data_IF_896263881769
#
_entry.id   IF_896263881769
#
_cell.length_a   1.000
_cell.length_b   1.000
_cell.length_c   1.000
_cell.angle_alpha   90.00
_cell.angle_beta   90.00
_cell.angle_gamma   90.00
#
_symmetry.space_group_name_H-M   'P 1'
#
loop_
_entity.id
_entity.type
_entity.pdbx_description
1 polymer ?
#
# COMPACT_ATOMS: atom_id res chain seq x y z
N UNK A 1 -5.90 26.06 -4.91
CA UNK A 1 -5.77 24.58 -5.18
C UNK A 1 -5.50 23.51 -4.11
N UNK A 2 -5.80 22.70 -3.47
CA UNK A 2 -5.75 21.67 -2.60
C UNK A 2 -4.24 21.32 -2.83
N UNK A 3 -2.89 21.69 -2.26
CA UNK A 3 -2.06 21.23 -2.70
C UNK A 3 -2.42 19.07 -2.46
N UNK A 4 -1.82 18.30 -3.66
CA UNK A 4 -2.28 16.95 -4.57
C UNK A 4 -2.55 16.25 -2.54
N UNK A 5 -3.41 15.60 -2.99
CA UNK A 5 -4.00 14.19 -1.86
C UNK A 5 -2.47 13.43 -1.66
N UNK A 6 -1.57 13.52 -0.77
CA UNK A 6 -0.27 12.63 -0.69
C UNK A 6 -0.29 11.44 -1.36
N UNK A 7 -1.96 10.53 -0.96
CA UNK A 7 -1.76 9.49 -1.70
C UNK A 7 -1.33 9.41 -3.22
N UNK A 8 -2.15 10.57 -4.38
CA UNK A 8 -2.02 11.00 -5.52
C UNK A 8 -0.67 10.24 -5.92
N UNK A 9 0.56 10.50 -5.40
CA UNK A 9 2.24 10.65 -5.90
C UNK A 9 2.64 9.05 -5.24
N UNK A 10 2.18 8.36 -4.59
CA UNK A 10 2.14 6.97 -4.59
C UNK A 10 1.14 6.38 -5.59
N UNK A 11 0.41 6.55 -5.66
CA UNK A 11 -0.62 5.73 -6.78
C UNK A 11 -0.48 5.82 -7.82
N UNK A 12 -0.24 6.90 -8.47
CA UNK A 12 0.89 7.01 -9.39
C UNK A 12 1.83 6.58 -10.12
N UNK A 13 2.16 5.82 -9.02
CA UNK A 13 3.54 5.57 -9.37
C UNK A 13 3.18 4.33 -9.82
N UNK A 14 1.81 3.36 -9.36
CA UNK A 14 1.58 2.32 -9.63
C UNK A 14 0.47 1.90 -10.64
N UNK A 15 0.24 3.38 -10.67
CA UNK A 15 -1.46 3.33 -11.75
C UNK A 15 -1.44 4.88 -12.48
N UNK A 16 -0.09 5.27 -13.29
CA UNK A 16 -0.41 6.03 -13.97
C UNK A 16 -1.43 6.61 -14.75
N UNK A 17 -2.12 5.51 -15.66
CA UNK A 17 -3.28 6.13 -16.12
C UNK A 17 -3.83 6.13 -15.79
N UNK A 18 -4.26 5.72 -14.75
CA UNK A 18 -5.86 5.48 -13.61
C UNK A 18 -6.14 6.23 -12.78
N UNK A 19 -5.62 7.15 -12.17
CA UNK A 19 -5.58 8.31 -11.24
C UNK A 19 -5.55 9.55 -11.79
N UNK A 20 -6.74 9.85 -12.31
CA UNK A 20 -7.47 10.75 -13.28
C UNK A 20 -7.23 12.39 -12.83
N UNK A 21 -6.92 12.44 -11.52
CA UNK A 21 -7.12 13.58 -11.00
C UNK A 21 -8.11 13.67 -9.73
N UNK A 22 -7.81 14.82 -9.09
CA UNK A 22 -8.71 15.60 -7.44
C UNK A 22 -9.87 16.45 -8.63
N UNK A 23 -11.27 16.34 -7.88
CA UNK A 23 -12.43 16.75 -7.98
C UNK A 23 -12.96 17.53 -7.51
N UNK A 24 -14.05 18.51 -6.77
CA UNK A 24 -14.55 19.30 -6.36
C UNK A 24 -15.84 18.17 -6.50
N UNK A 25 -16.63 18.09 -4.84
CA UNK A 25 -17.85 18.26 -4.45
C UNK A 25 -18.09 19.13 -4.27
N UNK A 26 -19.39 19.35 -5.13
CA UNK A 26 -20.24 20.70 -4.69
C UNK A 26 -21.49 20.45 -4.34
N UNK A 27 -21.83 21.64 -3.56
CA UNK A 27 -23.68 22.07 -3.13
C UNK A 27 -24.03 22.09 -4.34
N UNK A 28 -25.44 21.79 -4.69
CA UNK A 28 -26.21 22.11 -5.74
C UNK A 28 -27.64 21.98 -5.24
N UNK A 29 -28.53 22.29 -5.77
CA UNK A 29 -30.21 22.25 -5.16
C UNK A 29 -30.49 21.17 -5.22
N UNK A 30 -29.97 20.58 -5.61
CA UNK A 30 -30.43 18.88 -6.01
C UNK A 30 -29.60 17.88 -4.93
N UNK A 31 -28.78 18.71 -4.53
CA UNK A 31 -27.45 17.65 -3.29
C UNK A 31 -26.65 17.63 -3.76
N UNK A 32 -25.35 16.97 -3.59
CA UNK A 32 -23.80 16.94 -3.76
C UNK A 32 -23.73 16.49 -5.27
N UNK A 33 -23.20 17.17 -5.86
CA UNK A 33 -22.66 16.84 -7.57
C UNK A 33 -21.04 16.89 -7.90
N UNK A 34 -20.23 16.11 -8.29
CA UNK A 34 -18.83 16.23 -8.84
C UNK A 34 -18.72 17.65 -9.83
N UNK A 35 -17.65 18.09 -9.96
CA UNK A 35 -17.63 18.68 -10.92
C UNK A 35 -18.28 20.22 -10.86
N UNK A 36 -19.28 20.08 -10.70
CA UNK A 36 -20.61 21.19 -10.46
C UNK A 36 -20.05 22.87 -10.30
N UNK A 37 -21.06 23.61 -10.50
CA UNK A 37 -20.86 25.19 -10.27
C UNK A 37 -20.87 25.21 -8.84
N UNK A 38 -21.57 24.79 -7.81
CA UNK A 38 -21.49 25.14 -6.92
C UNK A 38 -20.65 25.67 -5.85
N UNK A 39 -20.61 25.59 -4.45
CA UNK A 39 -19.73 26.05 -3.21
C UNK A 39 -19.16 24.43 -3.18
N UNK A 40 -17.51 24.58 -3.16
CA UNK A 40 -17.08 23.23 -3.10
C UNK A 40 -17.13 23.20 -1.41
N UNK A 41 -17.34 21.41 -1.18
CA UNK A 41 -17.67 21.33 0.41
C UNK A 41 -16.79 20.07 0.30
N UNK A 42 -16.10 19.48 -0.09
CA UNK A 42 -15.47 18.34 -0.28
C UNK A 42 -14.60 17.98 -1.38
N UNK A 43 -13.35 17.43 -1.95
CA UNK A 43 -12.90 16.93 -2.67
C UNK A 43 -12.94 15.21 -2.72
N UNK A 44 -12.98 14.91 -4.46
CA UNK A 44 -12.84 13.26 -4.48
C UNK A 44 -11.60 13.15 -5.58
N UNK A 45 -11.07 11.45 -5.44
CA UNK A 45 -10.21 11.05 -6.27
C UNK A 45 -11.02 10.53 -8.18
N UNK A 46 -10.56 11.38 -8.72
CA UNK A 46 -11.39 10.63 -10.23
C UNK A 46 -10.42 9.47 -10.62
N UNK A 47 -11.23 8.77 -11.10
CA UNK A 47 -10.23 7.36 -11.26
C UNK A 47 -10.99 7.00 -12.75
N UNK A 48 -10.20 5.69 -13.26
CA UNK A 48 -10.84 5.28 -14.42
C UNK A 48 -11.25 3.76 -13.92
N UNK A 49 -12.20 3.11 -14.24
CA UNK A 49 -12.52 2.13 -13.55
C UNK A 49 -12.08 0.90 -14.33
N UNK A 50 -11.98 -0.07 -13.69
CA UNK A 50 -11.39 -1.28 -13.86
C UNK A 50 -12.38 -2.67 -13.62
N UNK A 51 -11.87 -3.36 -14.81
CA UNK A 51 -12.71 -4.63 -14.59
C UNK A 51 -12.28 -5.76 -13.37
N UNK A 52 -12.92 -5.77 -12.45
CA UNK A 52 -12.66 -6.46 -11.29
C UNK A 52 -12.32 -8.10 -11.90
N UNK A 53 -12.86 -8.69 -13.16
CA UNK A 53 -12.02 -10.11 -13.59
C UNK A 53 -10.93 -9.96 -14.60
N UNK A 54 -10.26 -8.36 -14.34
CA UNK A 54 -8.66 -8.40 -14.56
C UNK A 54 -8.25 -8.60 -13.07
N UNK A 55 -8.34 -8.82 -11.75
CA UNK A 55 -7.69 -8.90 -10.46
C UNK A 55 -7.13 -10.26 -10.89
N UNK A 56 -6.12 -10.12 -9.81
CA UNK A 56 -4.95 -11.35 -9.31
C UNK A 56 -5.72 -12.37 -8.75
N UNK A 57 -6.81 -11.36 -7.63
CA UNK A 57 -7.76 -12.61 -7.68
C UNK A 57 -9.10 -12.73 -8.29
N UNK A 58 -9.58 -12.60 -9.16
CA UNK A 58 -10.06 -13.36 -10.15
C UNK A 58 -9.46 -14.13 -10.91
N UNK A 59 -8.17 -14.19 -11.30
CA UNK A 59 -7.49 -15.17 -12.27
C UNK A 59 -7.16 -16.27 -10.92
N UNK A 60 -7.07 -16.04 -9.71
CA UNK A 60 -6.22 -17.33 -8.59
C UNK A 60 -7.88 -18.13 -8.91
N UNK A 61 -9.13 -17.57 -8.96
CA UNK A 61 -10.43 -18.27 -8.66
C UNK A 61 -10.75 -18.90 -9.56
N UNK A 62 -10.27 -18.25 -10.99
CA UNK A 62 -10.73 -18.94 -12.04
C UNK A 62 -9.32 -20.37 -12.37
N UNK A 63 -8.15 -20.32 -11.57
CA UNK A 63 -7.64 -21.31 -12.28
C UNK A 63 -6.35 -20.82 -13.11
N UNK A 64 -6.16 -19.24 -12.96
CA UNK A 64 -5.42 -18.36 -14.51
C UNK A 64 -4.17 -17.67 -14.02
N UNK A 65 -3.77 -18.06 -12.76
CA UNK A 65 -2.78 -17.67 -12.30
C UNK A 65 -1.59 -18.50 -12.06
N UNK A 66 -0.43 -18.59 -13.21
CA UNK A 66 0.58 -19.13 -13.38
C UNK A 66 1.71 -18.39 -12.40
N UNK A 67 2.93 -19.71 -12.32
CA UNK A 67 4.34 -18.99 -12.13
C UNK A 67 4.95 -17.54 -13.36
N UNK A 68 4.31 -17.59 -14.43
CA UNK A 68 4.98 -16.45 -15.12
C UNK A 68 4.34 -15.20 -14.94
N UNK A 69 3.43 -15.55 -14.53
CA UNK A 69 2.24 -14.17 -14.26
C UNK A 69 2.78 -13.32 -13.00
N UNK A 70 3.02 -14.52 -11.70
CA UNK A 70 3.41 -14.14 -10.72
C UNK A 70 4.73 -13.05 -10.37
N UNK A 71 5.65 -14.29 -11.90
CA UNK A 71 6.89 -13.83 -12.30
C UNK A 71 6.84 -11.54 -12.24
N UNK A 72 6.04 -11.57 -13.49
CA UNK A 72 5.89 -10.65 -14.14
C UNK A 72 5.44 -9.35 -12.39
N UNK A 73 4.82 -9.66 -12.15
CA UNK A 73 3.53 -9.27 -11.03
C UNK A 73 5.03 -8.55 -10.01
N UNK A 74 5.90 -9.35 -9.63
CA UNK A 74 7.00 -9.63 -8.86
C UNK A 74 7.81 -8.80 -9.77
N UNK A 75 8.24 -8.57 -10.79
CA UNK A 75 9.29 -7.72 -12.02
C UNK A 75 8.26 -6.49 -11.39
N UNK A 76 7.25 -5.84 -11.33
CA UNK A 76 6.57 -4.60 -11.76
C UNK A 76 6.93 -4.35 -9.90
N UNK A 77 6.29 -4.82 -8.89
CA UNK A 77 6.35 -4.22 -7.52
C UNK A 77 7.99 -3.79 -7.44
N UNK A 78 9.15 -4.84 -7.89
CA UNK A 78 10.79 -4.39 -7.74
C UNK A 78 10.88 -3.19 -8.46
N UNK A 79 10.20 -3.04 -9.55
CA UNK A 79 10.76 -1.92 -10.75
C UNK A 79 10.40 -0.58 -9.86
N UNK A 80 8.84 -0.48 -9.13
CA UNK A 80 8.22 0.82 -8.54
C UNK A 80 8.81 0.60 -6.50
N UNK A 81 9.12 -0.35 -6.24
CA UNK A 81 10.21 -0.14 -5.21
C UNK A 81 11.74 0.38 -5.37
N UNK A 82 12.31 0.37 -6.82
CA UNK A 82 13.47 0.87 -6.56
C UNK A 82 13.60 2.25 -7.17
N UNK A 83 12.49 2.57 -7.48
CA UNK A 83 12.38 4.25 -7.50
C UNK A 83 11.81 4.84 -6.97
N UNK A 84 10.87 4.25 -6.00
CA UNK A 84 10.01 4.99 -4.79
C UNK A 84 11.00 5.93 -3.89
N UNK A 85 10.72 7.34 -3.00
CA UNK A 85 11.42 7.44 -2.25
C UNK A 85 12.02 6.52 -1.41
N UNK A 86 12.94 7.64 -0.87
CA UNK A 86 13.38 6.81 0.32
C UNK A 86 12.32 7.34 1.80
N UNK A 87 12.12 6.69 2.61
CA UNK A 87 11.62 6.57 3.60
C UNK A 87 12.19 7.81 5.00
N UNK A 88 12.05 9.01 4.95
CA UNK A 88 12.29 10.38 5.54
C UNK A 88 12.56 9.69 7.23
N UNK A 89 11.43 8.96 7.95
CA UNK A 89 11.29 8.80 9.13
C UNK A 89 12.24 7.66 9.70
N UNK A 90 12.87 6.98 8.83
CA UNK A 90 13.65 5.75 9.36
C UNK A 90 15.18 5.75 9.14
N UNK A 91 15.91 6.12 10.04
CA UNK A 91 17.89 6.34 10.05
C UNK A 91 18.30 5.38 10.69
N UNK A 92 19.45 4.84 10.39
CA UNK A 92 20.21 3.72 10.86
C UNK A 92 19.53 3.78 12.22
N UNK A 93 19.57 4.72 13.58
CA UNK A 93 19.80 4.84 14.87
C UNK A 93 18.32 4.57 15.75
N UNK A 94 17.12 4.71 14.66
CA UNK A 94 16.34 4.51 14.78
C UNK A 94 15.33 3.45 13.97
N UNK A 95 16.17 2.89 13.24
CA UNK A 95 15.19 1.59 12.40
C UNK A 95 14.82 0.58 13.29
N UNK A 96 15.25 0.27 14.27
CA UNK A 96 15.09 -1.20 14.92
C UNK A 96 13.44 -0.58 15.49
N UNK A 97 13.65 0.75 15.86
CA UNK A 97 12.62 1.40 16.97
C UNK A 97 11.40 1.50 16.27
N UNK A 98 11.56 2.11 14.95
CA UNK A 98 10.56 2.27 14.20
C UNK A 98 9.77 0.73 13.56
N UNK A 99 10.37 -0.36 13.08
CA UNK A 99 9.76 -1.56 12.67
C UNK A 99 9.32 -2.25 13.97
N UNK A 100 9.80 -1.97 15.72
CA UNK A 100 9.08 -2.58 16.84
C UNK A 100 7.21 -1.54 17.56
N UNK A 101 7.62 -0.47 16.99
CA UNK A 101 6.59 -0.09 17.12
C UNK A 101 5.29 -0.21 16.51
N UNK A 102 5.87 -0.59 15.07
CA UNK A 102 4.48 -1.37 14.31
C UNK A 102 4.40 -2.67 14.40
N UNK A 103 5.26 -3.45 14.96
CA UNK A 103 4.79 -4.81 15.34
C UNK A 103 4.25 -4.82 16.95
N UNK A 104 4.55 -3.64 17.82
CA UNK A 104 3.76 -3.34 18.85
C UNK A 104 1.92 -3.24 18.86
N UNK A 105 1.70 -2.16 17.91
CA UNK A 105 0.61 -1.83 17.64
C UNK A 105 -0.27 -2.75 16.65
N UNK A 106 0.42 -3.86 15.92
CA UNK A 106 -0.21 -5.04 15.77
C UNK A 106 -0.58 -5.99 16.90
N UNK A 107 0.24 -6.11 17.96
CA UNK A 107 0.29 -6.59 18.86
C UNK A 107 -1.27 -6.26 19.87
N UNK A 108 -1.10 -5.07 19.97
CA UNK A 108 -2.16 -4.51 20.85
C UNK A 108 -3.36 -4.36 20.13
N UNK A 109 -3.36 -4.11 18.76
CA UNK A 109 -4.96 -4.51 18.03
C UNK A 109 -5.28 -6.07 18.12
N UNK A 110 -4.29 -6.86 18.03
CA UNK A 110 -4.56 -8.82 18.43
C UNK A 110 -4.56 -8.77 19.71
N UNK A 111 -4.34 -8.09 20.81
CA UNK A 111 -4.18 -8.37 21.95
C UNK A 111 -6.35 -8.26 22.56
N UNK A 112 -6.77 -6.87 21.61
CA UNK A 112 -7.83 -6.62 22.16
C UNK A 112 -9.11 -7.81 21.23
N UNK A 113 -8.91 -8.08 20.61
CA UNK A 113 -9.51 -9.60 19.84
C UNK A 113 -10.20 -10.09 21.05
N UNK A 114 -10.83 -11.42 20.81
CA UNK A 114 -11.34 -12.33 21.69
C UNK A 114 -10.32 -13.71 22.05
N UNK A 115 -10.22 -13.91 22.54
CA UNK A 115 -9.21 -15.05 23.11
C UNK A 115 -9.46 -16.38 22.22
N UNK A 116 -10.65 -16.37 21.51
CA UNK A 116 -11.22 -17.54 20.73
C UNK A 116 -10.55 -17.68 19.61
N UNK A 117 -10.00 -16.56 19.07
CA UNK A 117 -9.37 -16.46 17.65
C UNK A 117 -7.98 -16.66 17.90
N UNK A 118 -7.28 -16.26 18.82
CA UNK A 118 -5.85 -16.42 18.95
C UNK A 118 -5.70 -16.52 20.47
N UNK A 119 -5.16 -17.83 20.97
CA UNK A 119 -4.74 -18.30 21.83
C UNK A 119 -3.74 -17.51 22.86
N UNK A 120 -3.63 -17.02 24.24
CA UNK A 120 -2.96 -16.00 24.80
C UNK A 120 -1.45 -16.38 24.64
N UNK A 121 -0.88 -17.90 24.86
CA UNK A 121 0.30 -17.98 24.79
C UNK A 121 1.08 -18.46 23.24
N UNK A 122 -0.03 -18.48 22.29
CA UNK A 122 0.22 -18.07 20.69
C UNK A 122 0.92 -16.70 20.37
N UNK A 123 0.31 -15.94 20.84
CA UNK A 123 0.50 -14.18 21.09
C UNK A 123 1.72 -13.80 21.48
N UNK A 124 1.49 -14.04 23.27
CA UNK A 124 3.15 -14.01 23.89
C UNK A 124 4.15 -14.48 22.67
N UNK A 125 4.01 -15.63 22.41
CA UNK A 125 5.18 -16.46 21.19
C UNK A 125 5.80 -15.88 20.60
N UNK A 126 4.49 -15.29 19.64
CA UNK A 126 4.91 -14.32 18.12
C UNK A 126 5.50 -12.97 18.68
N UNK A 127 5.09 -12.32 19.47
CA UNK A 127 5.63 -11.48 20.29
C UNK A 127 7.17 -11.64 20.16
N UNK A 128 7.10 -12.71 21.50
CA UNK A 128 8.58 -12.76 21.49
C UNK A 128 9.89 -13.20 20.69
N UNK A 129 8.90 -13.78 19.54
CA UNK A 129 9.71 -14.34 18.23
C UNK A 129 10.23 -12.98 17.24
N UNK A 130 9.21 -11.80 17.33
CA UNK A 130 9.83 -10.35 16.58
C UNK A 130 10.63 -9.92 17.43
N UNK A 131 10.59 -9.81 18.74
CA UNK A 131 11.37 -8.89 19.55
C UNK A 131 12.96 -9.35 19.24
N UNK A 132 12.75 -10.90 19.39
CA UNK A 132 14.35 -12.04 19.00
C UNK A 132 14.34 -11.15 17.51
N UNK A 133 13.74 -11.06 16.79
CA UNK A 133 14.64 -11.11 15.48
C UNK A 133 14.98 -9.63 15.09
N UNK A 134 13.81 -8.74 15.48
CA UNK A 134 14.08 -7.32 15.61
C UNK A 134 15.94 -7.24 16.05
N UNK A 135 15.92 -7.61 17.62
CA UNK A 135 17.27 -7.74 17.77
C UNK A 135 18.30 -7.69 16.96
N UNK A 136 18.18 -9.45 16.84
CA UNK A 136 19.00 -10.32 16.02
C UNK A 136 19.55 -9.32 14.52
N UNK A 137 18.50 -8.63 14.38
CA UNK A 137 18.77 -8.20 12.66
C UNK A 137 19.21 -6.56 12.84
N UNK A 138 19.13 -6.27 14.30
CA UNK A 138 19.30 -4.51 14.37
C UNK A 138 20.37 -4.13 13.76
N UNK A 139 22.02 -4.83 13.32
CA UNK A 139 22.82 -3.91 12.01
C UNK A 139 22.62 -4.04 11.14
N UNK A 140 21.43 -4.93 10.12
CA UNK A 140 21.17 -5.03 9.21
C UNK A 140 20.27 -4.27 8.58
N UNK A 141 18.87 -3.47 9.57
CA UNK A 141 17.82 -2.58 9.75
C UNK A 141 18.59 -1.46 9.49
N UNK A 142 19.16 -1.23 10.38
CA UNK A 142 20.26 0.26 10.51
C UNK A 142 21.37 0.11 9.22
N UNK A 143 22.25 -0.77 8.02
CA UNK A 143 22.34 -0.75 7.41
C UNK A 143 21.67 -0.24 5.74
N UNK A 144 20.38 -0.69 5.90
CA UNK A 144 19.27 -0.91 4.91
C UNK A 144 18.98 0.60 5.31
N UNK A 145 18.77 1.38 6.25
CA UNK A 145 18.16 2.22 6.50
C UNK A 145 19.59 3.18 5.54
N UNK A 146 20.66 3.05 6.17
CA UNK A 146 22.06 4.28 5.24
C UNK A 146 22.09 4.38 4.28
N UNK A 147 21.93 2.60 2.99
CA UNK A 147 21.94 3.02 2.04
C UNK A 147 20.50 3.18 0.81
N UNK A 148 19.45 3.32 1.64
CA UNK A 148 17.84 3.82 1.75
C UNK A 148 17.68 3.19 0.89
N UNK A 149 17.75 1.70 1.53
CA UNK A 149 17.32 0.63 1.24
C UNK A 149 15.22 0.60 2.12
N UNK A 150 15.08 1.10 2.81
CA UNK A 150 13.66 1.44 3.34
C UNK A 150 12.73 2.50 2.62
N UNK A 151 12.33 2.30 2.07
CA UNK A 151 11.34 2.63 0.72
C UNK A 151 9.98 3.01 1.03
N UNK A 152 9.24 4.37 0.47
CA UNK A 152 7.49 4.40 1.09
C UNK A 152 7.51 3.06 -0.26
N UNK A 153 6.91 2.18 0.33
CA UNK A 153 5.59 1.44 -0.67
C UNK A 153 4.13 1.17 -0.92
N UNK A 154 3.45 0.75 -1.40
CA UNK A 154 2.47 0.42 -1.04
C UNK A 154 1.41 0.41 0.01
N UNK A 155 2.28 -0.04 0.86
CA UNK A 155 1.87 -0.05 2.35
C UNK A 155 0.60 -1.72 2.76
N UNK A 156 -0.31 -1.84 1.41
CA UNK A 156 -1.18 -2.83 1.38
C UNK A 156 -1.40 -3.44 0.11
N UNK A 157 -0.38 -4.41 -0.21
CA UNK A 157 -0.35 -4.60 -1.81
C UNK A 157 -1.63 -6.29 -1.11
N UNK A 158 -2.40 -6.75 -1.78
CA UNK A 158 -3.21 -7.15 -1.80
C UNK A 158 -3.67 -7.97 -3.02
N UNK A 159 -4.29 -8.91 -3.33
CA UNK A 159 -4.82 -10.07 -4.96
C UNK A 159 -5.54 -8.85 -5.58
N UNK A 160 -6.76 -8.18 -4.60
CA UNK A 160 -7.75 -7.77 -5.27
C UNK A 160 -7.19 -6.22 -5.99
N UNK A 161 -5.64 -6.03 -5.21
CA UNK A 161 -5.34 -4.69 -6.05
C UNK A 161 -4.59 -4.56 -7.10
N UNK A 162 -4.49 -5.70 -7.41
CA UNK A 162 -3.35 -6.05 -8.49
C UNK A 162 -3.91 -6.23 -9.61
N UNK A 163 -4.10 -5.68 -10.64
CA UNK A 163 -5.02 -5.69 -12.03
C UNK A 163 -3.76 -6.60 -13.23
N UNK A 164 -4.54 -7.01 -14.13
CA UNK A 164 -3.83 -7.46 -15.26
C UNK A 164 -4.18 -7.51 -16.36
N UNK A 165 -3.82 -6.69 -17.48
CA UNK A 165 -4.40 -6.33 -18.85
C UNK A 165 -2.69 -7.12 -19.63
N UNK A 166 -3.36 -8.58 -20.03
CA UNK A 166 -2.22 -9.00 -21.26
C UNK A 166 -1.93 -8.51 -22.27
N UNK A 167 -2.96 -7.69 -22.97
CA UNK A 167 -2.96 -7.12 -24.28
C UNK A 167 -2.19 -6.02 -23.77
N UNK A 168 -1.62 -5.36 -22.93
CA UNK A 168 -0.54 -4.55 -22.44
C UNK A 168 0.84 -4.56 -22.42
N UNK A 169 1.58 -3.77 -22.92
CA UNK A 169 3.00 -3.87 -22.74
C UNK A 169 3.23 -3.55 -21.14
N UNK A 170 4.59 -4.52 -20.81
CA UNK A 170 5.08 -3.32 -19.51
C UNK A 170 5.83 -1.81 -19.75
N UNK A 171 5.13 -1.31 -18.69
CA UNK A 171 4.71 -1.68 -16.87
C UNK A 171 3.39 -1.46 -17.19
N UNK A 172 2.77 -0.60 -18.07
CA UNK A 172 1.08 -0.98 -18.36
C UNK A 172 -0.03 -2.72 -17.89
N UNK A 173 0.83 -3.00 -18.63
CA UNK A 173 0.54 -4.53 -18.02
C UNK A 173 0.07 -4.90 -16.88
N UNK A 174 0.89 -4.54 -15.57
CA UNK A 174 0.30 -4.88 -14.19
C UNK A 174 -0.04 -3.41 -13.52
N UNK A 175 -0.97 -3.19 -13.62
CA UNK A 175 -1.36 -1.99 -12.54
C UNK A 175 -1.71 -2.28 -10.91
N UNK A 176 -1.41 -1.35 -10.27
CA UNK A 176 -1.55 -1.32 -8.64
C UNK A 176 -2.21 -0.43 -8.10
N UNK A 177 -3.66 -0.92 -7.38
CA UNK A 177 -4.03 0.35 -6.71
C UNK A 177 -4.16 0.61 -5.18
N UNK A 178 -4.67 1.31 -4.58
CA UNK A 178 -5.28 1.58 -3.49
C UNK A 178 -4.03 1.55 -2.51
N UNK A 179 -2.69 2.42 -2.90
CA UNK A 179 -1.64 2.28 -1.96
C UNK A 179 -2.24 3.20 -0.60
N UNK A 180 -1.45 2.89 0.72
CA UNK A 180 -2.35 3.45 1.78
C UNK A 180 -1.64 4.68 1.96
N UNK A 181 -2.79 5.41 1.89
CA UNK A 181 -2.39 7.29 1.68
C UNK A 181 -2.50 8.10 2.97
N UNK A 182 -3.38 7.17 3.97
CA UNK A 182 -3.66 7.98 4.98
C UNK A 182 -2.48 7.82 6.56
N UNK A 183 -1.36 6.86 6.24
CA UNK A 183 -0.67 7.06 7.36
C UNK A 183 0.73 6.45 6.61
N UNK A 184 1.50 7.75 6.85
CA UNK A 184 2.81 7.45 6.32
C UNK A 184 4.07 6.74 7.08
N UNK A 185 3.69 6.10 7.77
CA UNK A 185 4.20 5.23 9.02
C UNK A 185 4.00 3.53 8.33
N UNK A 186 2.95 3.25 7.45
CA UNK A 186 2.88 1.78 7.36
C UNK A 186 2.59 1.70 5.71
N UNK A 187 3.86 2.98 4.98
CA UNK A 187 3.76 2.35 3.18
C UNK A 187 5.51 2.77 3.12
#
# INVERSE_FOLDING_TARGET
MPLGFPGERINRAWAPDVYLGVVPVTESTDGLVFEGNGKTVDWAGKMRRLSESNTLRSRLTDGRLDATLLERVARRVVAVHRVAPVATGVQAENAVEYFRRQFEDNWKFASGLQSSLIPPGVLARLMSLSNEWLTRHADLLGRRAVIGMIREVHGDLRLEQVFVYQEKSPPGDIVVLDGLEFDANLR
#
